data_IF_296753916872
#
_entry.id   IF_296753916872
#
_cell.length_a   1.000
_cell.length_b   1.000
_cell.length_c   1.000
_cell.angle_alpha   90.00
_cell.angle_beta   90.00
_cell.angle_gamma   90.00
#
_symmetry.space_group_name_H-M   'P 1'
#
loop_
_entity.id
_entity.type
_entity.pdbx_description
1 polymer ?
#
# COMPACT_ATOMS: atom_id res chain seq x y z
N UNK A 1 16.95 -58.76 -61.74
CA UNK A 1 17.14 -57.81 -62.01
C UNK A 1 15.74 -57.03 -61.05
N UNK A 2 14.63 -57.55 -61.15
CA UNK A 2 13.48 -56.98 -60.09
C UNK A 2 14.19 -56.52 -59.09
N UNK A 3 14.47 -57.15 -58.24
CA UNK A 3 15.24 -56.62 -57.17
C UNK A 3 15.51 -55.63 -56.35
N UNK A 4 16.48 -55.14 -57.96
CA UNK A 4 17.56 -54.27 -57.41
C UNK A 4 16.72 -52.90 -57.66
N UNK A 5 15.46 -53.12 -58.59
CA UNK A 5 14.54 -51.74 -59.37
C UNK A 5 13.86 -51.58 -57.70
N UNK A 6 13.00 -52.39 -57.25
CA UNK A 6 12.57 -51.90 -55.91
C UNK A 6 13.01 -51.28 -55.06
N UNK A 7 14.68 -51.87 -54.78
CA UNK A 7 15.05 -51.12 -53.84
C UNK A 7 15.47 -49.56 -53.69
N UNK A 8 15.79 -48.88 -55.39
CA UNK A 8 15.88 -47.83 -55.95
C UNK A 8 14.81 -46.85 -55.91
N UNK A 9 13.43 -47.75 -55.79
CA UNK A 9 12.30 -46.97 -55.66
C UNK A 9 11.69 -46.84 -54.33
N UNK A 10 12.40 -47.73 -53.36
CA UNK A 10 11.93 -47.10 -52.14
C UNK A 10 13.15 -46.09 -51.36
N UNK A 11 14.62 -46.32 -51.64
CA UNK A 11 15.49 -45.27 -51.68
C UNK A 11 15.03 -43.63 -52.10
N UNK A 12 14.46 -43.64 -53.70
CA UNK A 12 14.27 -42.55 -54.01
C UNK A 12 12.96 -42.38 -53.35
N UNK A 13 11.85 -42.49 -53.05
CA UNK A 13 10.55 -42.17 -51.91
C UNK A 13 10.80 -41.74 -50.69
N UNK A 14 11.99 -42.21 -50.03
CA UNK A 14 12.51 -41.77 -48.45
C UNK A 14 13.04 -40.45 -48.97
N UNK A 15 13.85 -40.62 -50.12
CA UNK A 15 14.76 -39.03 -50.37
C UNK A 15 13.39 -38.07 -50.47
N UNK A 16 12.65 -38.44 -51.56
CA UNK A 16 11.17 -37.52 -51.95
C UNK A 16 10.49 -37.07 -50.76
N UNK A 17 10.27 -38.22 -49.71
CA UNK A 17 9.73 -37.55 -48.20
C UNK A 17 10.89 -36.84 -47.58
N UNK A 18 12.19 -37.02 -47.38
CA UNK A 18 13.12 -36.34 -47.00
C UNK A 18 13.30 -35.03 -47.08
N UNK A 19 13.50 -34.71 -48.78
CA UNK A 19 13.12 -33.22 -49.51
C UNK A 19 11.93 -32.45 -49.22
N UNK A 20 10.77 -33.51 -49.11
CA UNK A 20 8.85 -32.86 -49.15
C UNK A 20 9.16 -32.65 -47.63
N UNK A 21 10.14 -32.86 -47.10
CA UNK A 21 9.76 -32.70 -45.30
C UNK A 21 10.39 -31.30 -44.72
N UNK A 22 12.17 -31.28 -46.16
CA UNK A 22 12.79 -30.35 -45.97
C UNK A 22 12.36 -28.59 -46.17
N UNK A 23 11.00 -29.15 -47.67
CA UNK A 23 10.99 -27.87 -48.77
C UNK A 23 9.69 -27.87 -48.00
N UNK A 24 8.86 -28.02 -47.24
CA UNK A 24 8.06 -27.80 -46.77
C UNK A 24 7.92 -26.43 -46.10
N UNK A 25 8.67 -25.18 -46.64
CA UNK A 25 8.48 -24.25 -46.06
C UNK A 25 7.11 -23.60 -46.44
N UNK A 26 6.40 -23.77 -45.30
CA UNK A 26 4.88 -23.48 -45.70
C UNK A 26 4.41 -21.91 -45.65
N UNK A 27 4.24 -22.02 -46.91
CA UNK A 27 3.91 -20.65 -47.33
C UNK A 27 3.00 -20.06 -46.16
N UNK A 28 3.56 -18.72 -45.46
CA UNK A 28 2.73 -18.00 -44.98
C UNK A 28 1.99 -18.46 -43.54
N UNK A 29 2.66 -19.44 -42.70
CA UNK A 29 2.57 -19.28 -41.16
C UNK A 29 3.54 -18.17 -40.75
N UNK A 30 2.81 -16.79 -40.42
CA UNK A 30 3.45 -16.02 -39.12
C UNK A 30 3.42 -17.23 -38.22
N UNK A 31 5.18 -17.43 -37.61
CA UNK A 31 5.37 -18.42 -36.59
C UNK A 31 4.53 -18.22 -35.49
N UNK A 32 4.07 -19.02 -34.62
CA UNK A 32 3.78 -18.90 -33.26
C UNK A 32 4.41 -17.80 -32.56
N UNK A 33 5.92 -17.93 -32.68
CA UNK A 33 6.96 -17.23 -32.34
C UNK A 33 6.66 -15.60 -32.63
N UNK A 34 6.13 -15.20 -34.02
CA UNK A 34 5.79 -13.97 -34.13
C UNK A 34 4.72 -13.16 -33.52
N UNK A 35 3.67 -14.06 -33.60
CA UNK A 35 2.35 -13.56 -33.15
C UNK A 35 2.60 -13.24 -31.16
N UNK A 36 3.25 -14.18 -30.46
CA UNK A 36 4.12 -14.11 -29.16
C UNK A 36 4.94 -13.04 -29.06
N UNK A 37 5.83 -12.71 -30.42
CA UNK A 37 7.27 -11.10 -30.43
C UNK A 37 6.06 -10.02 -30.42
N UNK A 38 5.18 -9.85 -31.13
CA UNK A 38 4.25 -9.15 -31.10
C UNK A 38 3.67 -8.92 -29.68
N UNK A 39 2.70 -10.05 -29.47
CA UNK A 39 1.98 -9.71 -28.12
C UNK A 39 2.73 -9.28 -27.03
N UNK A 40 4.23 -9.71 -26.66
CA UNK A 40 5.02 -9.34 -25.39
C UNK A 40 5.46 -8.21 -26.13
N UNK A 41 5.58 -7.41 -27.21
CA UNK A 41 6.24 -6.08 -27.56
C UNK A 41 4.99 -5.25 -27.29
N UNK A 42 3.80 -5.22 -27.21
CA UNK A 42 2.67 -4.78 -27.05
C UNK A 42 2.43 -4.59 -25.51
N UNK A 43 2.47 -5.49 -24.72
CA UNK A 43 2.39 -5.90 -23.38
C UNK A 43 3.69 -5.13 -22.41
N UNK A 44 4.52 -5.21 -23.28
CA UNK A 44 6.09 -4.50 -22.64
C UNK A 44 5.01 -3.00 -22.93
N UNK A 45 4.94 -2.44 -23.72
CA UNK A 45 4.80 -1.14 -24.22
C UNK A 45 3.69 -0.50 -22.82
N UNK A 46 2.48 -1.51 -23.03
CA UNK A 46 1.43 -1.56 -21.90
C UNK A 46 1.92 -1.28 -20.54
N UNK A 47 2.93 -2.31 -20.26
CA UNK A 47 3.37 -1.91 -18.36
C UNK A 47 4.66 -1.01 -18.46
N UNK A 48 5.13 -0.06 -19.36
CA UNK A 48 5.78 1.07 -19.43
C UNK A 48 4.88 2.03 -18.90
N UNK A 49 3.63 2.01 -20.04
CA UNK A 49 2.82 2.78 -20.16
C UNK A 49 2.13 2.98 -18.52
N UNK A 50 1.66 1.60 -18.30
CA UNK A 50 0.98 1.85 -16.82
C UNK A 50 1.87 2.06 -15.74
N UNK A 51 3.53 1.46 -15.64
CA UNK A 51 4.45 2.02 -14.75
C UNK A 51 4.67 3.78 -14.31
N UNK A 52 4.55 4.05 -16.12
CA UNK A 52 4.50 5.61 -15.89
C UNK A 52 3.26 6.19 -15.20
N UNK A 53 2.10 5.69 -15.49
CA UNK A 53 1.14 6.19 -14.82
C UNK A 53 1.38 6.38 -13.32
N UNK A 54 1.66 4.91 -12.84
CA UNK A 54 1.32 4.63 -11.53
C UNK A 54 2.73 5.66 -10.80
N UNK A 55 3.44 5.92 -11.51
CA UNK A 55 4.48 7.10 -11.28
C UNK A 55 4.18 8.45 -10.92
N UNK A 56 3.49 8.79 -12.24
CA UNK A 56 2.66 10.13 -12.06
C UNK A 56 1.38 10.35 -10.96
N UNK A 57 0.46 9.65 -11.34
CA UNK A 57 -0.35 9.62 -10.59
C UNK A 57 -0.45 9.12 -8.85
N UNK A 58 0.48 8.39 -8.70
CA UNK A 58 0.89 8.23 -7.28
C UNK A 58 1.19 9.38 -6.49
N UNK A 59 2.44 10.14 -7.47
CA UNK A 59 2.56 11.41 -6.50
C UNK A 59 1.50 12.36 -6.15
N UNK A 60 0.93 12.25 -7.06
CA UNK A 60 -0.40 13.17 -6.99
C UNK A 60 -1.28 13.21 -6.30
N UNK A 61 -1.67 11.63 -6.48
CA UNK A 61 -2.77 11.32 -4.87
C UNK A 61 -2.61 11.32 -3.73
N UNK A 62 -1.13 10.75 -3.34
CA UNK A 62 -0.38 10.74 -2.21
C UNK A 62 -0.65 12.19 -1.90
N UNK A 63 0.21 13.58 -2.75
CA UNK A 63 -0.05 14.69 -2.49
C UNK A 63 -1.43 15.23 -1.88
N UNK A 64 -2.18 14.70 -2.45
CA UNK A 64 -3.60 15.11 -2.35
C UNK A 64 -4.14 14.45 -1.16
N UNK A 65 -4.03 13.01 -0.50
CA UNK A 65 -4.45 12.46 0.73
C UNK A 65 -3.11 12.90 1.77
N UNK A 66 -2.18 13.37 1.50
CA UNK A 66 -1.48 13.85 3.19
C UNK A 66 -2.00 15.07 3.46
N UNK A 67 -2.54 16.14 2.32
CA UNK A 67 -2.98 17.42 2.70
C UNK A 67 -4.47 17.04 3.22
N UNK A 68 -4.86 15.99 2.91
CA UNK A 68 -6.09 15.17 3.71
C UNK A 68 -6.05 15.65 4.53
N UNK A 69 -5.42 14.42 4.98
CA UNK A 69 -4.74 13.82 6.44
C UNK A 69 -4.61 14.74 7.41
N UNK A 70 -3.83 16.07 6.39
CA UNK A 70 -3.43 17.03 7.36
C UNK A 70 -4.60 17.60 8.41
N UNK A 71 -5.79 17.71 7.41
CA UNK A 71 -7.02 19.09 7.41
C UNK A 71 -7.42 17.85 8.51
N UNK A 72 -7.82 16.42 8.32
CA UNK A 72 -8.29 15.68 8.91
C UNK A 72 -7.21 16.04 10.88
N UNK A 73 -5.79 15.39 10.73
CA UNK A 73 -5.73 15.85 12.07
C UNK A 73 -5.96 16.94 12.55
N UNK A 74 -5.61 18.28 11.96
CA UNK A 74 -5.73 19.46 12.73
C UNK A 74 -7.39 19.68 13.84
N UNK A 75 -8.40 18.81 12.79
CA UNK A 75 -9.27 19.37 13.16
C UNK A 75 -9.86 18.08 14.22
N UNK A 76 -8.99 16.69 14.32
CA UNK A 76 -9.31 15.72 15.78
C UNK A 76 -8.33 16.63 16.71
N UNK A 77 -7.34 17.11 16.44
CA UNK A 77 -6.40 17.63 17.60
C UNK A 77 -7.15 18.87 18.11
N UNK A 78 -7.97 20.00 16.95
CA UNK A 78 -8.86 20.43 18.05
C UNK A 78 -9.93 20.37 18.69
N UNK A 79 -10.34 19.41 18.11
CA UNK A 79 -11.61 18.63 19.44
C UNK A 79 -11.31 18.12 20.40
N UNK A 80 -9.95 17.57 19.96
CA UNK A 80 -9.48 17.21 21.56
C UNK A 80 -8.95 18.29 22.52
N UNK A 81 -8.22 19.23 21.75
CA UNK A 81 -7.39 20.06 22.94
C UNK A 81 -9.04 21.00 23.70
N UNK A 82 -10.12 21.09 22.91
CA UNK A 82 -11.22 21.54 23.82
C UNK A 82 -11.73 20.72 24.08
N UNK A 83 -11.67 19.42 24.28
CA UNK A 83 -12.21 18.59 25.47
C UNK A 83 -11.07 18.50 26.53
N UNK A 84 -9.86 18.50 26.50
CA UNK A 84 -8.96 18.48 27.66
C UNK A 84 -9.37 20.08 28.56
N UNK A 85 -9.33 21.16 27.67
CA UNK A 85 -9.61 22.23 28.26
C UNK A 85 -10.95 22.40 29.05
N UNK A 86 -11.97 21.87 28.28
CA UNK A 86 -13.55 21.79 28.94
C UNK A 86 -12.99 20.78 30.10
N UNK A 87 -12.31 19.78 30.41
CA UNK A 87 -12.02 19.04 31.43
C UNK A 87 -11.08 19.52 32.72
N UNK A 88 -10.51 20.45 32.10
CA UNK A 88 -10.00 21.38 33.28
C UNK A 88 -10.32 22.02 33.98
N UNK A 89 -11.53 22.61 32.91
CA UNK A 89 -12.27 23.78 33.47
C UNK A 89 -13.29 23.39 34.92
N UNK A 90 -13.81 22.21 34.49
CA UNK A 90 -14.37 21.42 35.07
C UNK A 90 -13.65 20.83 36.35
N UNK A 91 -12.59 20.56 36.69
CA UNK A 91 -11.80 20.31 37.92
C UNK A 91 -11.74 21.99 38.64
N UNK A 92 -11.58 22.99 38.14
CA UNK A 92 -11.08 24.23 38.04
C UNK A 92 -12.25 25.26 39.36
N UNK A 93 -13.82 24.22 38.55
CA UNK A 93 -14.78 24.81 38.91
C UNK A 93 -14.72 23.83 40.40
N UNK A 94 -15.01 22.84 40.30
CA UNK A 94 -15.01 21.74 41.57
C UNK A 94 -14.00 22.44 42.62
N UNK A 95 -12.63 22.97 42.43
CA UNK A 95 -11.82 23.43 43.14
C UNK A 95 -12.73 24.70 44.26
N UNK A 96 -12.82 25.62 43.42
CA UNK A 96 -13.65 27.19 43.76
C UNK A 96 -14.92 26.34 44.71
N UNK A 97 -15.19 25.24 44.37
CA UNK A 97 -16.74 24.80 45.46
C UNK A 97 -15.97 23.87 46.37
N UNK A 98 -15.20 24.08 46.79
CA UNK A 98 -14.32 23.30 47.88
C UNK A 98 -13.10 23.43 48.69
N UNK A 99 -12.62 25.15 47.75
CA UNK A 99 -11.74 25.56 48.43
C UNK A 99 -12.12 26.69 49.75
N UNK A 100 -12.93 26.41 49.83
CA UNK A 100 -13.81 27.37 50.86
C UNK A 100 -13.49 26.95 52.70
N UNK A 101 -13.07 25.99 52.53
CA UNK A 101 -12.27 25.50 54.07
C UNK A 101 -10.67 24.38 54.17
N UNK A 102 -10.46 24.49 52.52
CA UNK A 102 -9.03 23.21 52.45
C UNK A 102 -8.40 24.02 51.57
N UNK A 103 -7.13 23.53 51.52
CA UNK A 103 -5.78 23.59 50.30
C UNK A 103 -5.93 22.43 49.43
N UNK A 104 -6.64 23.25 48.18
CA UNK A 104 -6.74 22.26 47.43
C UNK A 104 -5.66 22.48 45.73
N UNK A 105 -4.58 23.65 45.97
CA UNK A 105 -4.21 24.38 45.01
C UNK A 105 -2.93 23.05 44.28
N UNK A 106 -2.52 22.55 45.49
CA UNK A 106 -1.41 21.50 44.60
C UNK A 106 -2.35 20.27 43.99
N UNK A 107 -3.67 20.44 44.71
CA UNK A 107 -4.03 19.08 43.98
C UNK A 107 -4.62 19.73 42.44
N UNK A 108 -5.51 20.84 41.73
CA UNK A 108 -4.94 21.11 40.78
C UNK A 108 -3.89 21.34 39.98
N UNK A 109 -2.98 22.01 40.32
CA UNK A 109 -1.71 21.73 39.95
C UNK A 109 -0.97 20.25 39.03
N UNK A 110 -1.20 20.15 40.23
CA UNK A 110 -0.61 17.92 39.29
C UNK A 110 -1.65 17.54 38.69
N UNK A 111 -3.18 18.02 38.60
CA UNK A 111 -4.29 17.51 37.48
C UNK A 111 -4.20 18.31 36.31
N UNK A 112 -3.29 19.67 36.47
CA UNK A 112 -3.62 20.05 35.34
C UNK A 112 -1.86 20.03 34.40
N UNK A 113 -0.57 19.68 35.49
CA UNK A 113 0.12 19.07 34.68
C UNK A 113 0.15 17.85 33.96
N UNK A 114 -0.21 17.10 35.08
CA UNK A 114 -0.56 15.64 34.34
C UNK A 114 -1.58 15.58 33.00
N UNK A 115 -2.72 16.43 32.94
CA UNK A 115 -3.44 16.53 31.32
C UNK A 115 -2.46 16.92 30.53
N UNK A 116 -1.90 17.82 30.19
CA UNK A 116 -0.68 18.85 29.63
C UNK A 116 0.21 17.97 28.98
N UNK A 117 0.84 17.20 29.92
CA UNK A 117 1.68 16.01 29.74
C UNK A 117 0.87 14.94 28.19
N UNK A 118 -0.64 14.97 28.97
CA UNK A 118 -1.23 13.38 28.33
C UNK A 118 -1.71 14.35 26.62
N UNK A 119 -2.45 15.28 26.87
CA UNK A 119 -2.30 16.07 25.97
C UNK A 119 -1.14 16.12 24.67
N UNK A 120 0.32 16.60 25.12
CA UNK A 120 1.37 16.81 24.38
C UNK A 120 1.17 14.57 23.92
N UNK A 121 1.73 14.11 24.44
CA UNK A 121 1.90 12.79 24.01
C UNK A 121 0.98 12.28 23.15
N UNK A 122 -0.43 12.39 23.17
CA UNK A 122 -1.59 12.24 22.34
C UNK A 122 -1.74 13.23 21.02
N UNK A 123 -1.24 14.63 21.05
CA UNK A 123 -0.88 15.21 20.20
C UNK A 123 0.03 14.42 18.97
N UNK A 124 1.47 14.45 19.65
CA UNK A 124 2.23 13.55 18.86
C UNK A 124 1.93 12.21 18.13
N UNK A 125 1.09 11.41 19.17
CA UNK A 125 0.92 10.22 18.59
C UNK A 125 -0.35 10.53 17.20
N UNK A 126 -1.18 11.46 17.47
CA UNK A 126 -2.09 11.86 16.61
C UNK A 126 -1.76 12.11 14.69
N UNK A 127 -0.38 12.70 15.09
CA UNK A 127 0.95 13.33 14.20
C UNK A 127 0.89 11.59 13.14
N UNK A 128 1.35 10.82 14.20
CA UNK A 128 1.78 9.61 13.70
C UNK A 128 1.18 8.71 12.57
N UNK A 129 -0.40 9.38 13.15
CA UNK A 129 -1.40 8.26 12.42
C UNK A 129 -1.79 8.77 10.90
N UNK A 130 -1.17 10.04 10.22
CA UNK A 130 -0.96 10.64 9.36
C UNK A 130 0.07 9.75 8.70
N UNK A 131 1.62 9.24 8.92
CA UNK A 131 2.12 8.40 7.97
C UNK A 131 1.47 6.65 8.25
N UNK A 132 0.91 6.38 9.20
CA UNK A 132 0.10 5.09 9.01
C UNK A 132 -1.03 4.98 7.80
N UNK A 133 -1.68 6.31 7.54
CA UNK A 133 -2.90 6.57 6.43
C UNK A 133 -1.87 6.22 5.07
N UNK A 134 -0.71 7.04 5.17
CA UNK A 134 0.11 7.10 3.85
C UNK A 134 0.94 5.90 3.89
N UNK A 135 1.22 5.62 4.45
CA UNK A 135 1.79 4.13 4.16
C UNK A 135 1.08 3.01 3.82
N UNK A 136 -0.17 3.29 4.22
CA UNK A 136 -1.30 2.11 3.90
C UNK A 136 -1.52 2.46 2.16
N UNK A 137 -1.50 3.73 1.70
CA UNK A 137 -1.29 3.90 0.58
C UNK A 137 -0.34 3.55 -0.62
N UNK A 138 1.05 3.67 0.18
CA UNK A 138 2.48 3.47 -0.43
C UNK A 138 2.29 1.84 -1.01
N UNK A 139 2.10 1.02 -0.04
CA UNK A 139 2.61 -0.52 0.38
C UNK A 139 2.10 -1.28 -1.55
N UNK A 140 0.37 -1.24 -1.66
CA UNK A 140 0.25 -1.66 -2.78
C UNK A 140 0.63 -0.98 -3.89
N UNK A 141 1.16 0.69 -4.17
CA UNK A 141 1.59 1.20 -5.32
C UNK A 141 2.78 0.52 -5.28
N UNK A 142 3.87 0.83 -4.52
CA UNK A 142 5.51 0.15 -4.44
C UNK A 142 5.61 -1.45 -5.16
N UNK A 143 4.65 -2.22 -4.61
CA UNK A 143 4.39 -3.68 -4.88
C UNK A 143 3.72 -4.07 -6.13
N UNK A 144 3.02 -3.02 -6.76
CA UNK A 144 2.68 -3.23 -8.28
C UNK A 144 3.10 -2.54 -9.66
N UNK A 145 3.84 -1.23 -8.65
CA UNK A 145 5.14 -0.99 -9.44
C UNK A 145 7.02 -1.57 -9.35
N UNK A 146 6.45 -2.56 -8.78
CA UNK A 146 7.89 -3.94 -8.60
C UNK A 146 7.53 -4.69 -9.42
N UNK A 147 6.51 -5.37 -9.31
CA UNK A 147 5.48 -6.27 -9.83
C UNK A 147 6.04 -6.23 -11.65
N UNK A 148 5.24 -4.57 -12.46
CA UNK A 148 5.56 -4.27 -13.31
C UNK A 148 6.79 -4.25 -13.69
N UNK A 149 7.89 -3.84 -13.25
CA UNK A 149 9.49 -3.52 -13.04
C UNK A 149 9.97 -5.36 -13.41
N UNK A 150 9.40 -6.35 -12.48
CA UNK A 150 9.86 -7.52 -12.64
C UNK A 150 9.82 -8.16 -14.10
N UNK A 151 8.60 -8.04 -14.99
CA UNK A 151 8.28 -8.17 -16.21
C UNK A 151 8.69 -7.51 -16.72
N UNK A 152 9.41 -6.20 -16.96
CA UNK A 152 9.80 -5.79 -18.13
C UNK A 152 11.29 -6.49 -18.23
N UNK A 153 11.90 -6.92 -16.88
CA UNK A 153 13.39 -7.50 -16.86
C UNK A 153 12.95 -8.77 -17.44
N UNK A 154 12.01 -9.55 -16.74
CA UNK A 154 11.97 -10.96 -17.22
C UNK A 154 11.43 -10.60 -19.00
N UNK A 155 10.47 -10.05 -19.19
CA UNK A 155 10.33 -10.33 -21.17
C UNK A 155 11.76 -9.54 -21.82
N UNK A 156 12.82 -8.75 -21.22
CA UNK A 156 13.93 -8.81 -21.46
C UNK A 156 14.55 -9.94 -22.14
N UNK A 157 15.05 -10.71 -21.26
CA UNK A 157 15.19 -11.92 -21.14
C UNK A 157 15.02 -13.21 -21.89
N UNK A 158 13.67 -13.39 -21.90
CA UNK A 158 12.99 -13.90 -22.45
C UNK A 158 13.28 -13.97 -24.21
N UNK A 159 13.56 -13.09 -25.04
CA UNK A 159 13.95 -13.36 -25.96
C UNK A 159 15.69 -13.05 -26.44
N UNK A 160 16.67 -12.33 -25.30
CA UNK A 160 17.93 -13.10 -25.28
C UNK A 160 18.37 -13.61 -25.21
N UNK A 161 17.39 -15.02 -24.74
CA UNK A 161 18.11 -16.46 -24.72
C UNK A 161 17.72 -17.25 -25.32
N UNK A 162 16.31 -16.65 -26.87
CA UNK A 162 16.08 -17.31 -27.83
C UNK A 162 16.34 -16.99 -29.23
N UNK A 163 17.48 -15.12 -29.07
CA UNK A 163 18.03 -15.11 -30.33
C UNK A 163 19.40 -15.47 -30.75
N UNK A 164 20.06 -16.19 -29.45
CA UNK A 164 21.07 -16.11 -29.78
C UNK A 164 21.75 -17.61 -29.98
N UNK A 165 20.46 -18.59 -29.94
CA UNK A 165 20.62 -20.41 -30.29
C UNK A 165 20.14 -20.68 -31.44
N UNK A 166 20.59 -20.29 -32.55
CA UNK A 166 19.95 -21.26 -33.72
C UNK A 166 19.25 -22.47 -34.03
N UNK A 167 19.35 -23.08 -32.74
CA UNK A 167 18.71 -24.44 -32.81
C UNK A 167 18.05 -24.65 -31.17
N UNK A 168 17.19 -24.17 -31.05
CA UNK A 168 16.39 -24.30 -29.06
C UNK A 168 15.11 -24.90 -29.52
N UNK A 169 15.09 -26.10 -28.95
CA UNK A 169 13.68 -26.91 -29.29
C UNK A 169 12.66 -25.78 -28.75
N UNK A 170 11.34 -25.86 -29.93
CA UNK A 170 10.25 -25.02 -29.55
C UNK A 170 9.69 -25.60 -28.06
N UNK A 171 9.65 -26.14 -26.91
CA UNK A 171 9.08 -26.90 -25.93
C UNK A 171 9.96 -26.04 -24.84
N UNK A 172 10.77 -25.07 -24.84
CA UNK A 172 11.46 -23.96 -23.64
C UNK A 172 11.34 -22.90 -23.71
N UNK A 173 10.33 -22.45 -25.44
CA UNK A 173 9.50 -21.14 -25.38
C UNK A 173 8.26 -21.31 -24.71
N UNK A 174 7.82 -22.60 -25.09
CA UNK A 174 6.10 -22.59 -24.71
C UNK A 174 6.16 -22.21 -23.50
N UNK A 175 6.69 -22.97 -22.21
CA UNK A 175 6.55 -22.90 -21.02
C UNK A 175 6.63 -21.34 -20.34
N UNK A 176 7.75 -20.98 -20.99
CA UNK A 176 8.19 -19.47 -20.64
C UNK A 176 7.65 -18.53 -21.21
N UNK A 177 7.26 -18.64 -22.15
CA UNK A 177 6.04 -17.87 -23.01
C UNK A 177 5.03 -17.23 -22.21
N UNK A 178 4.17 -18.75 -21.76
CA UNK A 178 3.27 -18.91 -21.15
C UNK A 178 3.08 -18.70 -19.97
N UNK A 179 4.05 -18.67 -18.75
CA UNK A 179 3.88 -18.17 -17.51
C UNK A 179 4.43 -16.46 -17.12
N UNK A 180 5.23 -15.71 -18.81
CA UNK A 180 5.10 -14.49 -18.57
C UNK A 180 3.79 -14.47 -19.00
N UNK A 181 3.22 -14.97 -19.46
CA UNK A 181 1.80 -14.52 -20.36
C UNK A 181 0.49 -14.33 -18.99
N UNK A 182 1.13 -15.03 -18.03
CA UNK A 182 0.14 -15.42 -17.13
C UNK A 182 0.44 -14.17 -16.16
N UNK A 183 1.57 -14.14 -15.96
CA UNK A 183 1.95 -12.56 -15.48
C UNK A 183 1.75 -11.45 -15.70
N UNK A 184 1.63 -11.24 -17.28
CA UNK A 184 1.12 -9.57 -17.54
C UNK A 184 -0.20 -9.78 -17.25
N UNK A 185 -1.02 -10.69 -17.53
CA UNK A 185 -2.17 -10.97 -17.63
C UNK A 185 -2.73 -10.68 -15.92
N UNK A 186 -1.96 -11.17 -14.98
CA UNK A 186 -2.05 -10.71 -13.53
C UNK A 186 -1.80 -9.46 -13.32
N UNK A 187 -1.04 -8.53 -13.97
CA UNK A 187 -0.50 -7.22 -13.65
C UNK A 187 -1.43 -6.55 -14.18
N UNK A 188 -2.30 -6.68 -15.41
CA UNK A 188 -3.03 -5.89 -16.04
C UNK A 188 -4.07 -6.03 -15.58
N UNK A 189 -4.74 -7.87 -14.37
CA UNK A 189 -5.89 -7.25 -13.39
C UNK A 189 -5.57 -6.45 -12.46
N UNK A 190 -4.05 -6.40 -11.40
CA UNK A 190 -4.09 -5.76 -10.56
C UNK A 190 -4.20 -3.88 -10.53
N UNK A 191 -3.58 -4.02 -11.76
CA UNK A 191 -3.43 -2.56 -12.17
C UNK A 191 -4.80 -2.36 -12.75
N UNK A 192 -5.70 -2.87 -13.37
CA UNK A 192 -7.32 -2.31 -13.02
C UNK A 192 -8.30 -2.19 -12.18
N UNK A 193 -7.68 -3.08 -11.16
CA UNK A 193 -8.11 -2.60 -10.02
C UNK A 193 -7.64 -1.23 -9.15
N UNK A 194 -6.29 -1.31 -8.75
CA UNK A 194 -6.25 -0.10 -8.40
C UNK A 194 -5.80 0.84 -8.82
N UNK A 195 -6.79 1.10 -10.27
CA UNK A 195 -7.59 2.54 -11.13
C UNK A 195 -8.29 2.84 -10.90
N UNK A 196 -9.26 1.60 -9.89
CA UNK A 196 -10.77 2.30 -9.38
C UNK A 196 -10.74 2.97 -8.35
N UNK A 197 -9.79 4.16 -8.72
CA UNK A 197 -9.36 5.10 -7.62
C UNK A 197 -9.74 5.61 -6.96
N UNK A 198 -11.13 5.69 -6.51
CA UNK A 198 -11.38 6.04 -4.87
C UNK A 198 -11.40 5.11 -3.67
N UNK A 199 -11.03 3.54 -4.10
CA UNK A 199 -10.88 2.76 -2.78
C UNK A 199 -10.09 2.93 -2.10
N UNK A 200 -8.97 2.57 -2.62
CA UNK A 200 -7.35 2.92 -1.73
C UNK A 200 -7.46 4.21 -1.51
N UNK A 201 -7.70 5.21 -1.57
CA UNK A 201 -7.67 6.41 -1.30
C UNK A 201 -8.56 7.09 0.12
N UNK A 202 -9.68 6.17 -0.01
CA UNK A 202 -10.63 6.37 1.17
C UNK A 202 -10.40 5.18 2.20
N UNK A 203 -9.72 4.13 2.02
CA UNK A 203 -8.89 2.91 2.78
C UNK A 203 -8.33 3.61 3.42
N UNK A 204 -7.50 4.51 3.04
CA UNK A 204 -6.47 4.81 3.59
C UNK A 204 -6.49 6.22 4.47
N UNK A 205 -7.30 6.93 4.14
CA UNK A 205 -8.11 7.99 4.91
C UNK A 205 -8.54 7.06 5.86
N UNK A 206 -9.28 6.29 5.88
CA UNK A 206 -10.06 5.26 7.07
C UNK A 206 -9.35 4.76 7.81
N UNK A 207 -8.32 4.33 7.60
CA UNK A 207 -7.07 3.62 8.66
C UNK A 207 -6.76 4.88 9.30
N UNK A 208 -6.14 5.97 8.80
CA UNK A 208 -5.55 7.18 9.43
C UNK A 208 -6.96 7.44 10.53
N UNK A 209 -8.13 7.56 10.30
CA UNK A 209 -9.02 8.43 11.03
C UNK A 209 -9.49 7.11 11.99
N UNK A 210 -9.47 5.71 11.96
CA UNK A 210 -9.41 5.23 12.84
C UNK A 210 -8.31 5.09 13.92
N UNK A 211 -7.04 4.93 13.54
CA UNK A 211 -6.17 5.15 14.43
C UNK A 211 -6.44 6.43 15.17
N UNK A 212 -6.53 7.42 14.77
CA UNK A 212 -7.08 8.86 15.12
C UNK A 212 -8.01 9.04 16.43
N UNK A 213 -8.65 8.24 16.68
CA UNK A 213 -9.70 7.83 17.37
C UNK A 213 -9.64 7.12 18.40
N UNK A 214 -8.89 6.13 17.70
CA UNK A 214 -8.61 4.87 18.48
C UNK A 214 -7.33 5.65 19.87
N UNK A 215 -6.66 6.56 19.47
CA UNK A 215 -5.83 7.46 20.40
C UNK A 215 -6.40 8.40 20.99
N UNK A 216 -7.48 9.07 20.82
CA UNK A 216 -8.49 9.71 21.69
C UNK A 216 -9.46 9.01 22.46
N UNK A 217 -9.74 7.94 22.07
CA UNK A 217 -10.87 7.07 22.99
C UNK A 217 -10.00 6.45 24.18
N UNK A 218 -8.76 6.13 24.06
CA UNK A 218 -7.94 5.91 25.31
C UNK A 218 -7.31 6.92 25.79
N UNK A 219 -7.28 8.53 24.97
CA UNK A 219 -6.44 9.31 26.37
C UNK A 219 -7.92 9.73 26.51
N UNK A 220 -8.88 9.83 26.90
CA UNK A 220 -10.33 10.41 27.18
C UNK A 220 -10.48 9.72 28.51
N UNK A 221 -10.03 8.14 28.65
CA UNK A 221 -9.86 7.67 29.29
C UNK A 221 -9.28 7.35 30.40
N UNK A 222 -7.90 8.34 29.76
CA UNK A 222 -7.24 8.05 31.02
C UNK A 222 -7.40 9.56 32.08
N UNK A 223 -7.21 10.76 31.21
CA UNK A 223 -8.10 12.16 31.70
C UNK A 223 -9.17 12.06 32.73
N UNK A 224 -10.01 11.25 32.29
CA UNK A 224 -11.31 10.55 33.53
C UNK A 224 -10.66 10.49 34.81
N UNK A 225 -9.59 9.57 34.41
CA UNK A 225 -9.32 8.84 35.89
C UNK A 225 -8.59 9.90 36.73
N UNK A 226 -7.18 10.40 35.55
CA UNK A 226 -6.56 11.73 37.00
C UNK A 226 -7.88 12.68 37.06
N UNK A 227 -9.13 13.09 36.18
CA UNK A 227 -10.25 13.97 37.15
C UNK A 227 -11.01 13.41 38.29
N UNK A 228 -10.86 11.98 38.46
CA UNK A 228 -11.07 11.02 39.88
C UNK A 228 -10.19 11.44 40.93
N UNK A 229 -8.83 11.21 40.23
CA UNK A 229 -7.79 11.19 41.34
C UNK A 229 -7.78 12.49 41.65
N UNK A 230 -8.24 14.05 41.36
CA UNK A 230 -8.20 15.03 41.53
C UNK A 230 -9.20 15.50 42.64
N UNK A 231 -10.35 15.31 42.18
CA UNK A 231 -11.13 15.17 43.15
C UNK A 231 -11.68 14.19 44.29
N UNK A 232 -10.97 13.01 44.45
CA UNK A 232 -10.08 12.47 45.41
C UNK A 232 -8.84 12.83 46.54
N UNK A 233 -8.45 13.61 45.59
CA UNK A 233 -7.35 14.91 46.74
C UNK A 233 -7.63 15.72 46.95
N UNK A 234 -8.74 16.45 46.01
CA UNK A 234 -9.70 17.57 47.07
C UNK A 234 -10.17 16.99 48.32
N UNK A 235 -10.82 16.12 48.44
CA UNK A 235 -12.11 15.37 49.15
C UNK A 235 -10.85 15.44 50.78
N UNK A 236 -10.06 14.75 50.55
CA UNK A 236 -8.96 14.60 51.54
C UNK A 236 -7.45 15.36 51.68
N UNK A 237 -7.81 16.89 51.02
CA UNK A 237 -6.99 17.79 51.59
C UNK A 237 -7.11 18.59 52.98
N UNK A 238 -6.05 18.82 53.25
CA UNK A 238 -6.28 19.78 54.53
C UNK A 238 -7.05 20.64 54.82
N UNK A 239 -7.21 21.38 55.89
CA UNK A 239 -8.09 22.35 55.92
C UNK A 239 -7.26 23.75 55.81
N UNK A 240 -7.57 24.90 54.80
CA UNK A 240 -6.69 26.23 55.07
C UNK A 240 -6.36 26.43 56.51
N UNK A 241 -4.76 26.30 56.83
CA UNK A 241 -4.60 27.01 58.39
C UNK A 241 -4.75 28.53 58.06
N UNK A 242 -5.72 29.23 58.78
CA UNK A 242 -5.70 30.45 58.91
C UNK A 242 -4.94 31.19 59.78
N UNK A 243 -3.90 31.77 59.04
CA UNK A 243 -2.84 32.78 59.80
C UNK A 243 -3.95 33.98 59.83
N UNK A 244 -4.08 33.96 61.11
CA UNK A 244 -4.48 35.42 62.05
C UNK A 244 -3.20 36.40 61.92
#
# INVERSE_FOLDING_TARGET
>A
MLKATIGLWLLASICALQATVSTLSLPGRKSLLSIYKGYIEDATNNIKQNLTYLTSYSVHAKSKLNSFLKLLYNAVRFSFRRKVATKLGDIRITTIGREKCKDVEKCYDDAENKMNIIENTTIYELQECIKVGLDYYDVPVINLKKEGQDILIESTYLFLSCIKGFIIKHSCMARDLISAKRQIDKFGKNFKEFKQENTLFQAAANTCWTCMQDKVKNTTFIITEVMKQSETCMENAAPMLKYK
#
